data_IF_183001519757
#
_entry.id   IF_183001519757
#
_cell.length_a   1.000
_cell.length_b   1.000
_cell.length_c   1.000
_cell.angle_alpha   90.00
_cell.angle_beta   90.00
_cell.angle_gamma   90.00
#
_symmetry.space_group_name_H-M   'P 1'
#
loop_
_entity.id
_entity.type
_entity.pdbx_description
1 polymer ?
#
# COMPACT_ATOMS: atom_id res chain seq x y z
N UNK A 1 -12.84 -22.27 -1.28
CA UNK A 1 -11.92 -21.19 -1.88
C UNK A 1 -11.30 -20.80 -0.66
N UNK A 2 -9.84 -20.74 -1.12
CA UNK A 2 -8.64 -20.64 0.13
C UNK A 2 -8.59 -19.00 0.00
N UNK A 3 -8.88 -18.59 1.00
CA UNK A 3 -8.63 -17.19 1.25
C UNK A 3 -6.66 -17.06 1.45
N UNK A 4 -5.85 -15.78 0.88
CA UNK A 4 -4.67 -15.62 0.94
C UNK A 4 -4.27 -14.50 1.85
N UNK A 5 -3.74 -14.79 3.28
CA UNK A 5 -3.35 -13.46 3.93
C UNK A 5 -1.89 -13.27 3.07
N UNK A 6 -1.79 -12.26 3.27
CA UNK A 6 0.35 -12.19 2.94
C UNK A 6 0.46 -11.13 4.08
N UNK A 7 1.45 -11.79 4.63
CA UNK A 7 2.13 -11.52 5.60
C UNK A 7 3.12 -10.53 5.28
N UNK A 8 3.76 -10.17 6.93
CA UNK A 8 4.79 -8.74 6.28
C UNK A 8 5.80 -8.87 5.70
N UNK A 9 6.37 -10.40 5.65
CA UNK A 9 7.26 -10.87 4.73
C UNK A 9 7.46 -10.92 3.35
N UNK A 10 5.98 -11.38 2.70
CA UNK A 10 5.93 -11.50 1.63
C UNK A 10 6.33 -10.30 0.15
N UNK A 11 5.92 -8.94 1.39
CA UNK A 11 5.76 -8.08 0.90
C UNK A 11 7.03 -6.83 1.57
N UNK A 12 7.40 -6.59 0.66
CA UNK A 12 7.89 -4.83 0.78
C UNK A 12 7.61 -3.72 0.59
N UNK A 13 7.33 -2.72 1.74
CA UNK A 13 6.74 -1.52 2.05
C UNK A 13 7.43 -0.47 1.96
N UNK A 14 7.33 0.58 0.68
CA UNK A 14 7.88 2.20 1.32
C UNK A 14 6.69 3.01 1.18
N UNK A 15 7.00 4.27 1.63
CA UNK A 15 6.02 5.42 1.69
C UNK A 15 6.70 7.00 2.04
N UNK A 16 7.23 7.37 0.92
CA UNK A 16 7.55 8.59 0.89
C UNK A 16 6.93 10.21 0.37
N UNK A 17 7.51 11.06 0.99
CA UNK A 17 6.61 12.19 0.50
C UNK A 17 7.27 13.36 -0.30
N UNK A 18 7.13 14.03 -1.03
CA UNK A 18 7.11 14.71 -2.32
C UNK A 18 7.12 16.10 -2.17
N UNK A 19 7.66 17.09 -1.46
CA UNK A 19 7.28 18.53 -1.43
C UNK A 19 7.16 19.58 -2.60
N UNK A 20 5.96 19.67 -2.96
CA UNK A 20 5.51 20.73 -3.88
C UNK A 20 5.64 22.20 -3.58
N UNK A 21 4.77 23.41 -3.91
CA UNK A 21 4.30 24.30 -3.68
C UNK A 21 3.02 24.18 -3.06
N UNK A 22 2.80 24.06 -1.85
CA UNK A 22 1.38 24.27 -1.19
C UNK A 22 1.22 22.79 -0.97
N UNK A 23 1.51 22.08 -1.33
CA UNK A 23 1.37 20.42 -1.79
C UNK A 23 2.87 19.17 -1.15
N UNK A 24 1.67 18.31 -0.64
CA UNK A 24 2.55 17.03 -0.10
C UNK A 24 2.12 16.26 -1.31
N UNK A 25 3.22 15.44 -1.96
CA UNK A 25 2.16 13.98 -2.54
C UNK A 25 3.12 13.32 -1.69
N UNK A 26 2.01 12.56 -1.55
CA UNK A 26 2.55 10.62 -0.76
C UNK A 26 2.46 9.41 -1.62
N UNK A 27 3.21 8.95 -1.67
CA UNK A 27 3.71 7.73 -2.15
C UNK A 27 3.99 6.47 -1.52
N UNK A 28 3.11 5.77 -1.28
CA UNK A 28 2.99 4.33 -0.96
C UNK A 28 3.25 3.25 -2.12
N UNK A 29 4.24 2.60 -2.25
CA UNK A 29 5.05 1.49 -3.04
C UNK A 29 5.28 -0.04 -2.27
N UNK A 30 4.67 -0.93 -2.46
CA UNK A 30 4.99 -2.29 -2.27
C UNK A 30 5.35 -3.36 -3.35
N UNK A 31 6.24 -3.95 -3.09
CA UNK A 31 6.68 -5.36 -4.53
C UNK A 31 6.17 -6.54 -3.26
N UNK A 32 5.33 -7.72 -3.55
CA UNK A 32 4.88 -8.84 -3.17
C UNK A 32 5.25 -10.04 -3.89
N UNK A 33 5.76 -10.54 -3.25
CA UNK A 33 6.54 -12.35 -4.02
C UNK A 33 5.07 -13.06 -3.61
N UNK A 34 4.59 -12.93 -5.11
CA UNK A 34 3.29 -13.97 -5.52
C UNK A 34 3.73 -15.16 -5.90
N UNK A 35 2.63 -16.32 -5.86
CA UNK A 35 3.22 -17.88 -6.00
C UNK A 35 3.37 -17.82 -7.66
N UNK A 36 2.72 -17.23 -8.53
CA UNK A 36 2.62 -17.51 -9.77
C UNK A 36 2.62 -15.81 -10.29
N UNK A 37 2.90 -15.62 -11.65
CA UNK A 37 2.36 -14.25 -12.36
C UNK A 37 0.89 -14.04 -12.73
N UNK A 38 0.51 -12.74 -12.89
CA UNK A 38 -0.67 -12.71 -13.50
C UNK A 38 -1.39 -11.81 -12.26
N UNK A 39 -0.97 -11.88 -10.99
CA UNK A 39 -1.75 -11.36 -9.37
C UNK A 39 -2.00 -9.85 -9.91
N UNK A 40 -2.66 -9.49 -8.98
CA UNK A 40 -3.30 -7.93 -9.41
C UNK A 40 -3.43 -7.10 -7.82
N UNK A 41 -2.47 -6.93 -7.58
CA UNK A 41 -2.48 -5.53 -6.26
C UNK A 41 -3.32 -4.37 -6.58
N UNK A 42 -4.00 -4.01 -5.08
CA UNK A 42 -4.91 -2.50 -5.35
C UNK A 42 -4.56 -2.40 -3.98
N UNK A 43 -3.67 -0.97 -3.93
CA UNK A 43 -4.15 -0.26 -2.79
C UNK A 43 -5.30 1.13 -2.46
N UNK A 44 -6.21 0.57 -1.37
CA UNK A 44 -7.47 1.51 -1.22
C UNK A 44 -7.22 2.25 -0.05
N UNK A 45 -7.74 3.52 -0.05
CA UNK A 45 -8.10 4.52 1.35
C UNK A 45 -8.83 3.73 2.32
N UNK A 46 -8.60 3.54 3.10
CA UNK A 46 -10.21 3.11 4.05
C UNK A 46 -9.99 4.43 5.15
N UNK A 47 -11.53 4.63 4.98
CA UNK A 47 -11.88 6.00 5.89
C UNK A 47 -12.26 5.08 7.10
N UNK A 48 -12.06 5.25 8.52
CA UNK A 48 -12.80 4.87 9.46
C UNK A 48 -12.83 5.78 10.45
N UNK A 49 -14.03 5.95 10.93
CA UNK A 49 -14.64 7.13 12.27
C UNK A 49 -13.36 6.53 13.43
N UNK A 50 -12.50 7.81 13.70
CA UNK A 50 -12.04 7.63 15.01
C UNK A 50 -10.69 7.09 15.11
N UNK A 51 -10.72 6.81 13.80
CA UNK A 51 -8.79 5.94 13.32
C UNK A 51 -7.91 7.69 13.77
N UNK A 52 -6.53 7.02 14.15
CA UNK A 52 -5.34 8.62 14.17
C UNK A 52 -5.34 8.76 13.08
N UNK A 53 -5.35 10.37 13.44
CA UNK A 53 -5.20 11.24 11.71
C UNK A 53 -3.58 11.10 11.43
N UNK A 54 -2.68 10.87 12.78
CA UNK A 54 -1.49 10.60 11.58
C UNK A 54 -1.35 9.27 10.75
N UNK A 55 -2.12 8.26 11.00
CA UNK A 55 -1.88 7.41 10.12
C UNK A 55 -2.93 6.98 9.77
N UNK A 56 -2.32 6.62 8.14
CA UNK A 56 -3.44 6.82 6.66
C UNK A 56 -3.26 5.38 7.05
N UNK A 57 -4.29 4.57 6.71
CA UNK A 57 -5.42 3.36 6.80
C UNK A 57 -5.66 2.92 4.96
N UNK A 58 -4.89 1.97 4.66
CA UNK A 58 -4.94 1.45 3.15
C UNK A 58 -5.44 0.08 3.30
N UNK A 59 -5.96 -0.42 2.56
CA UNK A 59 -6.57 -1.74 2.25
C UNK A 59 -5.68 -2.44 1.12
N UNK A 60 -5.28 -4.10 1.16
CA UNK A 60 -4.59 -4.33 0.05
C UNK A 60 -5.50 -5.54 -0.39
N UNK A 61 -6.15 -5.07 -1.43
CA UNK A 61 -6.69 -6.34 -2.19
C UNK A 61 -5.87 -7.14 -3.45
N UNK A 62 -6.15 -8.14 -3.47
CA UNK A 62 -5.32 -9.50 -3.85
C UNK A 62 -6.22 -10.04 -5.15
N UNK A 63 -6.21 -9.81 -6.72
CA UNK A 63 -6.85 -10.52 -7.20
C UNK A 63 -5.68 -11.47 -7.59
N UNK A 64 -6.03 -12.74 -7.76
CA UNK A 64 -4.90 -13.96 -8.48
C UNK A 64 -5.38 -13.98 -10.16
N UNK A 65 -4.99 -15.09 -10.50
CA UNK A 65 -4.71 -15.09 -11.79
C UNK A 65 -5.92 -15.51 -12.12
N UNK A 66 -6.62 -16.25 -13.39
CA UNK A 66 -7.67 -16.88 -14.16
C UNK A 66 -7.27 -17.33 -14.94
N UNK A 67 -7.10 -18.53 -14.72
CA UNK A 67 -6.39 -19.37 -15.68
C UNK A 67 -5.07 -19.82 -15.50
N UNK A 68 -4.37 -20.85 -16.00
CA UNK A 68 -3.40 -21.86 -15.79
C UNK A 68 -2.05 -21.11 -16.17
N UNK A 69 -1.37 -20.72 -15.06
CA UNK A 69 -0.27 -19.65 -14.82
C UNK A 69 0.90 -20.84 -14.43
N UNK A 70 2.32 -20.25 -14.94
CA UNK A 70 3.38 -20.94 -14.53
C UNK A 70 3.43 -20.71 -13.27
N UNK A 71 4.56 -22.04 -12.55
CA UNK A 71 4.67 -22.39 -10.97
C UNK A 71 5.72 -21.52 -10.46
N UNK A 72 6.27 -20.14 -10.74
CA UNK A 72 7.63 -19.26 -10.50
C UNK A 72 7.37 -18.29 -9.66
N UNK A 73 7.69 -18.14 -8.25
CA UNK A 73 8.01 -16.86 -7.60
C UNK A 73 7.69 -15.26 -8.30
N UNK A 74 6.86 -14.90 -8.24
CA UNK A 74 6.94 -13.43 -9.27
C UNK A 74 6.63 -11.78 -8.16
N UNK A 75 7.62 -11.06 -8.52
CA UNK A 75 7.56 -10.04 -7.79
C UNK A 75 6.24 -9.03 -8.56
N UNK A 76 5.47 -8.68 -7.63
CA UNK A 76 4.73 -7.79 -8.09
C UNK A 76 4.13 -6.56 -7.75
N UNK A 77 4.38 -5.70 -8.31
CA UNK A 77 4.31 -3.84 -7.59
C UNK A 77 2.72 -3.45 -7.56
N UNK A 78 2.60 -2.93 -6.32
CA UNK A 78 1.71 -1.65 -6.01
C UNK A 78 1.83 -1.14 -5.51
N UNK A 79 0.76 0.46 -6.05
CA UNK A 79 1.56 1.34 -5.53
C UNK A 79 -0.16 2.56 -5.27
N UNK A 80 0.02 3.58 -4.50
CA UNK A 80 -0.81 4.23 -3.81
C UNK A 80 -0.36 5.96 -3.68
N UNK A 81 -1.02 6.40 -4.43
CA UNK A 81 -0.76 7.61 -4.58
C UNK A 81 -1.86 8.98 -3.74
N UNK A 82 -1.33 10.06 -3.16
CA UNK A 82 -2.16 10.82 -2.42
C UNK A 82 -1.46 12.46 -2.79
N UNK A 83 -2.48 13.47 -2.81
CA UNK A 83 -1.94 14.61 -2.88
C UNK A 83 -2.38 15.39 -1.62
N UNK A 84 -1.77 16.19 -1.09
CA UNK A 84 -2.37 16.94 0.44
C UNK A 84 -2.13 18.14 0.23
N UNK A 85 -3.23 19.17 -0.05
CA UNK A 85 -3.03 20.62 -0.41
C UNK A 85 -2.99 21.43 1.27
N UNK A 86 -1.87 21.93 1.52
CA UNK A 86 -1.57 22.39 2.35
C UNK A 86 -1.94 24.30 2.83
N UNK A 87 -2.24 24.40 3.67
CA UNK A 87 -2.56 23.69 5.29
C UNK A 87 -3.70 23.26 5.78
N UNK A 88 -4.29 22.96 5.02
CA UNK A 88 -5.98 22.81 5.31
C UNK A 88 -5.62 21.15 5.57
N UNK A 89 -5.05 20.52 4.58
CA UNK A 89 -5.38 19.19 5.06
C UNK A 89 -3.99 18.69 5.94
N UNK A 90 -4.32 17.62 6.63
CA UNK A 90 -3.41 16.67 7.45
C UNK A 90 -2.63 15.59 6.92
N UNK A 91 -0.90 16.00 7.01
CA UNK A 91 -0.35 14.76 6.46
C UNK A 91 -0.16 13.91 7.01
N UNK A 92 -0.39 12.83 6.82
CA UNK A 92 -0.27 11.73 7.96
C UNK A 92 1.79 11.41 8.46
N UNK A 93 2.11 10.51 9.24
CA UNK A 93 3.27 10.00 8.80
C UNK A 93 4.21 8.71 9.22
N UNK A 94 3.22 8.04 9.05
CA UNK A 94 2.66 6.72 8.95
C UNK A 94 1.71 5.81 8.35
N UNK A 95 1.60 4.70 7.61
CA UNK A 95 0.72 4.10 6.89
C UNK A 95 0.52 2.72 7.27
N UNK A 96 -0.38 2.09 7.66
CA UNK A 96 -0.91 1.10 8.33
C UNK A 96 -1.25 0.28 6.88
N UNK A 97 -1.10 -1.11 6.42
CA UNK A 97 -1.46 -1.68 4.99
C UNK A 97 -2.36 -2.88 6.15
N UNK A 98 -3.90 -3.09 5.84
CA UNK A 98 -4.56 -4.28 6.46
C UNK A 98 -3.98 -5.49 5.51
N UNK A 99 -4.53 -6.34 5.89
CA UNK A 99 -4.19 -7.92 5.11
C UNK A 99 -2.56 -8.10 5.29
N UNK A 100 -1.79 -6.82 5.12
CA UNK A 100 -0.25 -7.24 5.16
C UNK A 100 0.21 -7.31 6.54
N UNK A 101 -1.09 -6.67 7.58
CA UNK A 101 -0.47 -6.34 9.22
C UNK A 101 0.84 -5.98 9.44
N UNK A 102 0.76 -4.68 8.26
CA UNK A 102 2.43 -3.95 8.21
C UNK A 102 1.76 -2.07 8.52
N UNK A 103 2.95 -1.67 9.60
CA UNK A 103 2.50 -0.14 9.63
C UNK A 103 4.60 0.16 9.30
N UNK A 104 3.97 1.18 8.33
CA UNK A 104 5.35 1.85 7.51
C UNK A 104 5.40 3.40 7.90
N UNK A 105 6.82 3.89 8.32
CA UNK A 105 6.88 4.73 8.71
C UNK A 105 7.31 5.81 7.24
N UNK A 106 6.70 7.22 7.17
CA UNK A 106 6.52 7.67 6.40
C UNK A 106 7.89 8.91 6.14
N UNK A 107 9.05 8.61 5.08
CA UNK A 107 10.00 9.75 5.09
C UNK A 107 9.92 10.13 3.99
N UNK A 108 10.82 11.54 4.12
CA UNK A 108 10.81 12.39 2.91
C UNK A 108 11.61 12.20 1.74
N UNK A 109 11.48 12.26 0.72
CA UNK A 109 11.79 11.47 -0.51
C UNK A 109 13.12 12.61 -0.79
#
# INVERSE_FOLDING_TARGET
MSYQTHDADACKWTATTTHGIDTVKLTVKGVCQEPTPGYKLTLTHVDVSGSDPATLLLMLAVEAPTGIEPQHVTPTEVEYEQTFVLPAAHVPSKVTIFEAATTVNITAA
#
